data_IF_412040331116
#
_entry.id   IF_412040331116
#
_cell.length_a   1.000
_cell.length_b   1.000
_cell.length_c   1.000
_cell.angle_alpha   90.00
_cell.angle_beta   90.00
_cell.angle_gamma   90.00
#
_symmetry.space_group_name_H-M   'P 1'
#
loop_
_entity.id
_entity.type
_entity.pdbx_description
1 polymer ?
#
# COMPACT_ATOMS: atom_id res chain seq x y z
N UNK A 1 -7.40 -13.36 12.06
CA UNK A 1 -7.85 -14.88 11.51
C UNK A 1 -6.71 -15.59 12.25
N UNK A 2 -6.02 -16.59 11.61
CA UNK A 2 -4.79 -16.95 11.46
C UNK A 2 -4.25 -17.20 9.84
N UNK A 3 -3.11 -16.79 9.67
CA UNK A 3 -2.60 -16.99 8.24
C UNK A 3 -3.22 -18.55 7.88
N UNK A 4 -3.17 -18.82 6.93
CA UNK A 4 -2.99 -19.89 5.96
C UNK A 4 -2.05 -20.86 6.27
N UNK A 5 -2.33 -22.16 6.52
CA UNK A 5 -1.48 -23.00 6.54
C UNK A 5 -0.22 -23.48 4.96
N UNK A 6 -0.70 -22.96 4.14
CA UNK A 6 -0.13 -22.68 2.71
C UNK A 6 -1.01 -22.48 1.76
N UNK A 7 -0.44 -20.61 1.95
CA UNK A 7 -1.14 -19.61 1.00
C UNK A 7 -0.82 -20.30 -0.18
N UNK A 8 -2.09 -20.27 -1.61
CA UNK A 8 -1.88 -20.44 -2.81
C UNK A 8 -1.53 -19.18 -3.40
N UNK A 9 -2.25 -18.07 -2.99
CA UNK A 9 -1.50 -16.27 -3.69
C UNK A 9 -1.16 -15.50 -2.20
N UNK A 10 -0.48 -14.70 -2.99
CA UNK A 10 0.20 -13.28 -2.15
C UNK A 10 -0.27 -12.10 -3.23
N UNK A 11 -0.95 -11.28 -2.62
CA UNK A 11 -1.33 -10.18 -3.01
C UNK A 11 -0.28 -8.98 -2.38
N UNK A 12 0.29 -8.41 -3.38
CA UNK A 12 1.38 -7.16 -2.17
C UNK A 12 0.29 -5.77 -2.25
N UNK A 13 0.35 -4.99 -1.52
CA UNK A 13 0.49 -3.24 -1.62
C UNK A 13 1.57 -3.15 -2.38
N UNK A 14 1.75 -1.76 -2.83
CA UNK A 14 2.97 -0.90 -3.80
C UNK A 14 3.60 0.00 -2.81
N UNK A 15 2.49 0.82 -2.04
CA UNK A 15 2.75 1.78 -1.72
C UNK A 15 3.56 1.48 -0.33
N UNK A 16 4.88 1.58 0.23
CA UNK A 16 5.31 1.45 1.39
C UNK A 16 5.86 -0.25 1.67
N UNK A 17 5.02 -1.25 0.92
CA UNK A 17 5.71 -2.79 0.76
C UNK A 17 6.68 -2.84 0.37
N UNK A 18 6.63 -2.53 -1.07
CA UNK A 18 7.46 -2.75 -2.56
C UNK A 18 8.21 -1.26 -2.93
N UNK A 19 7.31 0.03 -2.89
CA UNK A 19 8.37 1.19 -2.84
C UNK A 19 8.02 2.19 -2.08
N UNK A 20 9.27 2.71 -1.38
CA UNK A 20 9.21 3.91 -0.56
C UNK A 20 8.37 5.65 -0.77
N UNK A 21 7.61 5.21 0.42
CA UNK A 21 6.25 5.84 0.22
C UNK A 21 6.69 7.74 0.00
N UNK A 22 8.03 8.12 -0.13
CA UNK A 22 8.45 9.20 0.16
C UNK A 22 8.53 9.93 -1.24
N UNK A 23 7.69 9.30 -2.09
CA UNK A 23 7.71 9.66 -3.50
C UNK A 23 6.27 10.16 -3.49
N UNK A 24 5.21 9.53 -3.10
CA UNK A 24 4.18 9.96 -2.70
C UNK A 24 4.00 11.29 -1.97
N UNK A 25 4.52 11.33 -0.62
CA UNK A 25 5.26 12.57 -0.19
C UNK A 25 5.17 13.81 -0.50
N UNK A 26 6.44 13.61 -1.07
CA UNK A 26 6.72 14.65 -2.49
C UNK A 26 5.46 14.97 -3.42
N UNK A 27 5.22 14.32 -3.85
CA UNK A 27 3.96 14.87 -5.07
C UNK A 27 2.81 15.54 -4.39
N UNK A 28 2.50 15.00 -3.15
CA UNK A 28 1.31 15.65 -2.17
C UNK A 28 1.97 16.81 -2.19
N UNK A 29 3.33 17.24 -1.24
CA UNK A 29 3.34 18.72 -0.66
C UNK A 29 3.57 19.52 -2.06
N UNK A 30 3.98 18.78 -3.86
CA UNK A 30 4.19 19.81 -4.66
C UNK A 30 2.67 20.35 -5.19
N UNK A 31 2.04 19.24 -4.97
CA UNK A 31 0.70 19.68 -5.67
C UNK A 31 -0.08 20.58 -4.39
N UNK A 32 0.38 20.79 -2.86
CA UNK A 32 -0.22 21.47 -2.00
C UNK A 32 0.07 22.76 -2.30
N UNK A 33 1.70 23.17 -2.62
CA UNK A 33 2.31 24.37 -2.68
C UNK A 33 1.54 24.92 -4.23
N UNK A 34 1.23 23.98 -5.01
CA UNK A 34 1.29 24.36 -6.54
C UNK A 34 -0.20 25.28 -6.25
N UNK A 35 -1.09 24.66 -5.45
CA UNK A 35 -2.92 25.02 -4.99
C UNK A 35 -2.09 26.16 -4.20
N UNK A 36 -1.70 26.36 -3.14
CA UNK A 36 -1.38 27.17 -2.16
C UNK A 36 -0.66 28.68 -2.95
N UNK A 37 -0.20 28.66 -3.56
CA UNK A 37 0.12 29.70 -4.70
C UNK A 37 -1.21 30.13 -5.64
N UNK A 38 -1.42 29.27 -5.83
CA UNK A 38 -3.00 29.92 -6.96
C UNK A 38 -3.87 30.16 -5.97
N UNK A 39 -4.03 29.93 -4.72
CA UNK A 39 -4.90 30.81 -4.08
C UNK A 39 -3.90 32.29 -3.06
N UNK A 40 -2.87 32.63 -4.03
CA UNK A 40 -2.12 33.58 -3.49
C UNK A 40 -1.33 33.59 -2.52
N UNK A 41 -1.10 32.52 -1.72
CA UNK A 41 -0.12 32.18 -0.37
C UNK A 41 1.17 31.43 -0.59
N UNK A 42 2.18 31.79 0.08
CA UNK A 42 2.93 30.97 0.22
C UNK A 42 3.04 29.37 0.22
N UNK A 43 4.35 28.51 0.25
CA UNK A 43 3.90 27.25 0.10
C UNK A 43 3.62 26.39 1.63
N UNK A 44 3.28 25.45 1.75
CA UNK A 44 2.60 24.88 2.94
C UNK A 44 3.60 24.88 3.57
N UNK A 45 3.08 25.04 4.83
CA UNK A 45 4.13 24.83 6.42
C UNK A 45 4.72 23.08 6.41
N UNK A 46 5.65 22.78 6.25
CA UNK A 46 6.58 21.41 6.32
C UNK A 46 5.66 21.05 7.68
N UNK A 47 6.43 21.30 8.63
CA UNK A 47 6.00 20.93 10.22
C UNK A 47 4.38 20.76 10.14
N UNK A 48 3.63 21.95 9.68
CA UNK A 48 1.97 21.53 9.60
C UNK A 48 1.60 20.21 9.03
N UNK A 49 2.48 20.03 7.75
CA UNK A 49 2.21 18.95 6.87
C UNK A 49 2.45 17.62 7.78
N UNK A 50 3.63 17.31 8.55
CA UNK A 50 4.03 16.31 9.31
C UNK A 50 3.06 16.02 10.36
N UNK A 51 2.74 16.86 10.68
CA UNK A 51 1.77 16.97 11.91
C UNK A 51 0.69 16.15 11.00
N UNK A 52 -0.19 16.80 10.31
CA UNK A 52 -1.26 16.26 9.57
C UNK A 52 -1.03 14.30 9.32
N UNK A 53 -0.09 14.09 8.82
CA UNK A 53 0.96 13.34 8.10
C UNK A 53 0.80 11.55 9.35
N UNK A 54 1.60 12.41 10.25
CA UNK A 54 1.61 11.94 11.54
C UNK A 54 0.58 11.16 12.63
N UNK A 55 -0.35 12.40 12.36
CA UNK A 55 -1.60 12.08 13.05
C UNK A 55 -2.58 10.98 12.12
N UNK A 56 -2.32 11.10 10.96
CA UNK A 56 -3.22 10.02 10.09
C UNK A 56 -2.56 8.99 9.91
N UNK A 57 -1.15 8.64 9.91
CA UNK A 57 -0.58 7.65 9.95
C UNK A 57 -0.40 6.64 11.78
N UNK A 58 -0.68 7.14 13.05
CA UNK A 58 -1.19 7.07 13.95
C UNK A 58 -2.86 6.51 14.02
N UNK A 59 -3.18 6.92 13.70
CA UNK A 59 -4.66 6.70 13.55
C UNK A 59 -5.18 5.24 12.46
N UNK A 60 -4.64 5.25 11.60
CA UNK A 60 -4.42 3.68 11.17
C UNK A 60 -5.77 4.01 10.53
N UNK A 61 -6.82 5.21 10.26
CA UNK A 61 -8.01 5.52 9.61
C UNK A 61 -7.87 6.32 8.71
N UNK A 62 -9.07 7.31 8.17
CA UNK A 62 -9.46 8.03 7.32
C UNK A 62 -8.57 8.56 5.93
N UNK A 63 -9.14 9.65 5.42
CA UNK A 63 -8.13 10.00 4.16
C UNK A 63 -7.06 11.03 4.48
N UNK A 64 -6.32 10.99 4.52
CA UNK A 64 -4.67 12.27 4.68
C UNK A 64 -5.33 13.11 3.67
N UNK A 65 -5.91 13.31 2.39
CA UNK A 65 -5.87 13.95 1.15
C UNK A 65 -7.02 14.84 2.21
N UNK A 66 -8.09 14.44 2.83
CA UNK A 66 -8.99 15.30 2.87
C UNK A 66 -8.67 15.76 4.15
N UNK A 67 -8.10 15.39 5.29
CA UNK A 67 -6.95 16.45 6.59
C UNK A 67 -6.25 17.38 5.67
N UNK A 68 -5.45 17.06 4.50
CA UNK A 68 -4.60 18.13 4.34
C UNK A 68 -5.30 19.19 3.56
N UNK A 69 -6.48 18.58 2.40
CA UNK A 69 -6.94 20.13 1.90
C UNK A 69 -7.81 20.89 2.84
N UNK A 70 -8.33 20.27 4.11
CA UNK A 70 -8.83 20.68 5.12
C UNK A 70 -8.22 21.72 6.18
N UNK A 71 -7.09 21.49 6.62
CA UNK A 71 -6.39 21.59 7.58
C UNK A 71 -5.55 22.92 7.06
N UNK A 72 -4.28 22.32 5.37
CA UNK A 72 -3.92 23.31 5.16
C UNK A 72 -4.20 24.37 3.97
N UNK A 73 -5.14 23.71 2.90
CA UNK A 73 -5.59 24.91 1.73
C UNK A 73 -6.86 25.52 2.61
N UNK A 74 -7.49 24.93 3.72
CA UNK A 74 -8.68 25.47 4.25
C UNK A 74 -10.16 25.18 3.65
N UNK A 75 -9.99 23.95 2.91
CA UNK A 75 -10.98 23.78 2.15
C UNK A 75 -11.34 22.08 1.68
N UNK A 76 -12.56 21.17 2.52
CA UNK A 76 -12.45 20.13 2.18
C UNK A 76 -12.82 19.74 1.00
N UNK A 77 -13.46 20.40 0.10
CA UNK A 77 -13.67 20.57 -0.67
C UNK A 77 -12.85 20.41 -1.89
N UNK A 78 -11.24 20.65 -1.78
CA UNK A 78 -10.38 20.43 -2.57
C UNK A 78 -9.48 19.55 -2.83
N UNK A 79 -10.27 18.80 -1.73
CA UNK A 79 -9.47 17.18 -2.21
C UNK A 79 -9.45 16.42 -3.32
N UNK A 80 -10.52 16.41 -4.11
CA UNK A 80 -10.54 15.79 -5.51
C UNK A 80 -9.04 16.71 -6.44
N UNK A 81 -9.31 17.86 -6.18
CA UNK A 81 -8.38 18.56 -7.19
C UNK A 81 -6.64 18.35 -6.77
N UNK A 82 -6.71 18.49 -5.00
CA UNK A 82 -5.77 17.99 -4.38
C UNK A 82 -5.47 16.52 -5.16
N UNK A 83 -5.92 15.88 -5.24
CA UNK A 83 -5.55 14.04 -5.42
C UNK A 83 -5.36 14.32 -7.49
N UNK A 84 -6.01 14.74 -7.71
CA UNK A 84 -5.89 15.29 -9.63
C UNK A 84 -4.35 15.56 -9.73
N UNK A 85 -4.10 16.68 -8.68
CA UNK A 85 -2.39 17.36 -8.84
C UNK A 85 -1.48 16.47 -8.46
N UNK A 86 -1.72 15.79 -7.45
CA UNK A 86 -0.60 15.03 -7.08
C UNK A 86 -0.42 13.54 -7.87
N UNK A 87 -1.92 13.09 -9.11
CA UNK A 87 -1.37 11.93 -9.78
C UNK A 87 -0.41 12.46 -10.48
N UNK A 88 -0.24 13.85 -11.12
CA UNK A 88 0.51 14.82 -12.13
C UNK A 88 1.93 14.23 -11.66
N UNK A 89 2.34 14.30 -10.47
CA UNK A 89 3.68 14.26 -9.89
C UNK A 89 4.26 12.68 -8.90
N UNK A 90 3.08 11.98 -8.82
CA UNK A 90 3.37 11.03 -8.31
C UNK A 90 3.95 9.55 -9.74
N UNK A 91 5.44 9.58 -9.49
CA UNK A 91 6.13 9.13 -9.92
C UNK A 91 6.96 7.93 -8.82
N UNK A 92 7.43 6.67 -9.24
CA UNK A 92 8.19 5.47 -8.58
C UNK A 92 9.57 5.83 -9.46
N UNK A 93 10.82 6.57 -8.77
CA UNK A 93 11.59 6.70 -9.57
C UNK A 93 12.93 5.43 -9.04
N UNK A 94 14.26 4.96 -10.18
CA UNK A 94 14.67 4.53 -10.35
C UNK A 94 16.00 4.16 -8.31
N UNK A 95 15.23 3.12 -7.79
CA UNK A 95 15.89 3.46 -6.43
C UNK A 95 15.38 3.37 -4.92
N UNK A 96 14.23 3.68 -5.49
CA UNK A 96 13.32 3.26 -4.09
C UNK A 96 12.61 2.28 -3.80
N UNK A 97 13.01 1.04 -5.05
CA UNK A 97 12.79 -0.19 -5.07
C UNK A 97 13.45 -0.89 -3.17
N UNK A 98 12.43 -1.07 -2.38
CA UNK A 98 13.04 -2.08 -0.92
C UNK A 98 14.21 -3.08 -1.90
N UNK A 99 15.31 -2.97 -0.87
CA UNK A 99 16.42 -4.19 -1.44
C UNK A 99 15.36 -5.86 -1.11
N UNK A 100 14.57 -5.79 -0.01
CA UNK A 100 13.87 -6.98 0.37
C UNK A 100 12.68 -7.53 -0.56
N UNK A 101 12.77 -6.63 -1.70
CA UNK A 101 11.74 -7.10 -2.53
C UNK A 101 11.39 -8.10 -3.51
N UNK A 102 12.76 -7.96 -4.03
CA UNK A 102 13.22 -9.20 -5.12
C UNK A 102 13.82 -10.17 -4.41
N UNK A 103 14.13 -10.49 -3.19
CA UNK A 103 14.81 -11.49 -3.01
C UNK A 103 13.63 -12.12 -1.78
N UNK A 104 12.28 -11.88 -1.45
CA UNK A 104 11.08 -11.97 -0.99
C UNK A 104 10.12 -12.70 -2.35
N UNK A 105 10.25 -12.19 -3.56
CA UNK A 105 9.65 -12.79 -4.63
C UNK A 105 10.23 -14.18 -5.34
N UNK A 106 11.26 -14.10 -5.01
CA UNK A 106 12.59 -15.22 -6.12
C UNK A 106 11.90 -16.03 -4.67
N UNK A 107 11.86 -16.18 -3.48
CA UNK A 107 12.09 -17.06 -2.67
C UNK A 107 10.68 -17.76 -2.18
N UNK A 108 9.79 -17.41 -3.24
CA UNK A 108 8.08 -17.88 -3.62
C UNK A 108 8.47 -19.17 -4.61
N UNK A 109 7.76 -19.99 -4.23
CA UNK A 109 7.51 -21.12 -5.12
C UNK A 109 6.97 -20.61 -6.46
N UNK A 110 6.99 -21.28 -7.57
CA UNK A 110 6.09 -20.76 -9.00
C UNK A 110 4.77 -21.64 -8.81
N UNK A 111 4.62 -22.55 -7.89
CA UNK A 111 3.00 -22.69 -7.74
C UNK A 111 2.30 -21.76 -6.92
N UNK A 112 2.63 -20.49 -6.44
CA UNK A 112 1.89 -19.57 -5.97
C UNK A 112 2.25 -17.98 -6.47
N UNK A 113 0.35 -17.95 -6.85
CA UNK A 113 0.14 -16.53 -7.40
C UNK A 113 0.50 -15.36 -6.81
N UNK A 114 1.57 -14.44 -7.73
CA UNK A 114 1.82 -13.22 -7.32
C UNK A 114 0.76 -12.42 -7.87
N UNK A 115 0.29 -11.38 -7.02
CA UNK A 115 -0.03 -10.19 -7.61
C UNK A 115 -0.17 -8.74 -6.86
N UNK A 116 -0.10 -7.96 -7.44
CA UNK A 116 -0.48 -6.46 -7.25
C UNK A 116 -1.66 -6.21 -6.93
N UNK A 117 -1.78 -5.90 -5.90
CA UNK A 117 -3.31 -5.42 -5.28
C UNK A 117 -2.99 -3.86 -4.38
N UNK A 118 -3.05 -2.38 -5.23
CA UNK A 118 -2.69 -1.16 -4.59
C UNK A 118 -3.36 -0.47 -5.55
N UNK A 119 -3.54 1.01 -4.47
CA UNK A 119 -4.39 2.22 -4.81
C UNK A 119 -3.16 2.80 -5.60
N UNK A 120 -3.11 2.74 -6.86
CA UNK A 120 -1.96 3.01 -7.49
C UNK A 120 -2.01 3.82 -9.32
N UNK A 121 -1.87 4.90 -9.57
CA UNK A 121 -1.99 5.25 -11.11
C UNK A 121 -1.21 4.15 -12.23
N UNK A 122 -1.68 3.97 -13.49
CA UNK A 122 -1.10 3.31 -14.33
C UNK A 122 0.39 3.18 -14.55
N UNK A 123 1.03 4.44 -14.03
CA UNK A 123 2.52 4.67 -14.53
C UNK A 123 3.47 3.85 -13.30
N UNK A 124 2.93 3.02 -12.39
CA UNK A 124 3.48 2.06 -11.80
C UNK A 124 3.76 0.76 -12.40
N UNK A 125 2.95 0.19 -13.07
CA UNK A 125 3.27 -0.57 -14.11
C UNK A 125 4.86 -0.58 -14.58
N UNK A 126 5.18 0.32 -15.64
CA UNK A 126 6.43 0.42 -16.62
C UNK A 126 7.57 0.42 -15.06
N UNK A 127 7.31 1.24 -13.81
CA UNK A 127 8.10 1.40 -12.61
C UNK A 127 8.01 -0.05 -12.22
N UNK A 128 7.73 -1.18 -11.95
CA UNK A 128 7.78 -2.69 -11.47
C UNK A 128 8.66 -3.11 -12.34
N UNK A 129 8.39 -2.95 -13.72
CA UNK A 129 8.96 -2.90 -15.40
C UNK A 129 10.22 -2.95 -15.08
N UNK A 130 10.77 -1.65 -14.86
CA UNK A 130 11.99 -1.45 -14.89
C UNK A 130 13.02 -1.91 -13.87
N UNK A 131 12.03 -2.66 -12.83
CA UNK A 131 12.69 -2.81 -11.60
C UNK A 131 12.89 -4.39 -11.15
N UNK A 132 12.78 -5.43 -12.34
CA UNK A 132 12.43 -6.52 -12.58
C UNK A 132 11.16 -7.29 -11.41
N UNK A 133 10.26 -6.40 -11.27
CA UNK A 133 9.36 -6.87 -9.98
C UNK A 133 7.93 -7.55 -10.78
N UNK A 134 7.90 -7.00 -11.95
CA UNK A 134 6.73 -7.15 -13.33
C UNK A 134 7.04 -8.69 -13.80
N UNK A 135 8.01 -9.18 -13.21
CA UNK A 135 8.68 -10.84 -14.38
C UNK A 135 7.95 -12.00 -13.00
N UNK A 136 7.62 -11.17 -11.61
CA UNK A 136 7.17 -12.06 -10.87
C UNK A 136 5.58 -11.85 -10.54
N UNK A 137 5.05 -11.07 -11.38
CA UNK A 137 4.19 -11.15 -11.24
C UNK A 137 2.55 -11.60 -12.02
N UNK A 138 1.77 -12.55 -11.51
CA UNK A 138 0.50 -13.22 -12.53
C UNK A 138 -0.72 -12.22 -12.36
N UNK A 139 -0.92 -11.27 -11.30
CA UNK A 139 -2.05 -10.64 -10.95
C UNK A 139 -1.98 -9.15 -11.03
N UNK A 140 -2.91 -8.41 -12.14
CA UNK A 140 -2.73 -6.86 -11.68
C UNK A 140 -3.90 -5.89 -11.66
N UNK A 141 -3.98 -6.36 -10.46
CA UNK A 141 -5.04 -5.33 -9.32
C UNK A 141 -4.53 -4.13 -9.06
N UNK A 142 -3.87 -3.07 -10.15
CA UNK A 142 -4.05 -1.96 -10.16
C UNK A 142 -5.27 -0.57 -10.15
N UNK A 143 -5.76 0.15 -9.31
CA UNK A 143 -7.04 0.63 -9.27
C UNK A 143 -7.22 1.09 -10.38
N UNK A 144 -6.45 2.29 -10.77
CA UNK A 144 -6.75 3.00 -12.08
C UNK A 144 -6.71 2.36 -13.26
N UNK A 145 -6.44 0.79 -13.33
CA UNK A 145 -6.60 0.03 -14.43
C UNK A 145 -7.92 -1.17 -14.36
N UNK A 146 -8.17 -1.38 -13.10
CA UNK A 146 -9.22 -1.99 -13.07
C UNK A 146 -10.35 -1.18 -12.39
N UNK A 147 -10.64 -0.27 -11.95
CA UNK A 147 -11.50 0.56 -11.48
C UNK A 147 -12.09 0.35 -10.35
N UNK A 148 -11.67 -0.29 -9.41
CA UNK A 148 -11.72 -0.53 -8.13
C UNK A 148 -10.76 -0.01 -6.95
N UNK A 149 -10.66 0.59 -6.42
CA UNK A 149 -10.00 0.98 -4.97
C UNK A 149 -10.05 0.30 -4.16
N UNK A 150 -9.07 0.32 -2.81
CA UNK A 150 -9.24 0.25 -1.71
C UNK A 150 -9.49 1.05 -0.84
N UNK A 151 -9.95 1.10 0.38
CA UNK A 151 -10.82 -0.12 1.30
C UNK A 151 -11.66 -0.85 0.71
N UNK A 152 -12.04 -0.58 -0.83
CA UNK A 152 -13.47 -1.36 -1.04
C UNK A 152 -12.95 -2.61 -1.84
N UNK A 153 -14.06 -3.57 -1.15
CA UNK A 153 -13.63 -4.89 -1.20
C UNK A 153 -13.71 -5.56 -3.07
N UNK A 154 -14.30 -4.74 -4.01
CA UNK A 154 -14.19 -5.03 -4.99
C UNK A 154 -12.91 -5.47 -5.77
N UNK A 155 -11.86 -4.55 -5.17
CA UNK A 155 -10.59 -4.93 -5.96
C UNK A 155 -9.63 -6.34 -5.39
N UNK A 156 -10.10 -6.68 -3.86
CA UNK A 156 -9.50 -7.64 -3.21
C UNK A 156 -10.29 -8.76 -3.71
N UNK A 157 -11.54 -8.80 -4.30
CA UNK A 157 -12.60 -9.78 -4.77
C UNK A 157 -12.13 -9.96 -6.19
N UNK A 158 -11.93 -8.99 -6.94
CA UNK A 158 -10.98 -8.66 -8.19
C UNK A 158 -9.84 -10.01 -8.66
N UNK A 159 -8.72 -9.50 -7.83
CA UNK A 159 -7.62 -10.45 -7.40
C UNK A 159 -7.79 -11.40 -7.29
N UNK A 160 -9.22 -11.99 -6.40
CA UNK A 160 -8.86 -13.52 -5.86
C UNK A 160 -9.80 -14.14 -6.96
N UNK A 161 -10.27 -13.37 -7.88
CA UNK A 161 -11.35 -14.62 -9.23
C UNK A 161 -9.65 -14.22 -10.21
N UNK A 162 -9.19 -13.29 -10.25
CA UNK A 162 -8.27 -13.68 -11.33
C UNK A 162 -7.34 -14.37 -11.14
N UNK A 163 -6.20 -14.65 -9.59
CA UNK A 163 -5.94 -15.22 -9.01
C UNK A 163 -6.52 -17.16 -9.37
N UNK A 164 -7.57 -17.23 -9.35
CA UNK A 164 -8.60 -18.72 -9.31
C UNK A 164 -8.28 -19.04 -7.33
N UNK A 165 -8.16 -18.27 -6.91
CA UNK A 165 -8.12 -18.88 -5.94
C UNK A 165 -9.36 -18.36 -4.34
N UNK A 166 -9.82 -19.10 -3.18
CA UNK A 166 -10.85 -18.54 -2.35
C UNK A 166 -10.01 -17.82 -1.22
N UNK A 167 -10.53 -16.92 -0.80
CA UNK A 167 -10.49 -15.97 -0.14
C UNK A 167 -9.03 -16.69 1.80
N UNK A 168 -9.80 -17.53 2.02
CA UNK A 168 -8.77 -18.40 2.65
C UNK A 168 -7.62 -19.41 2.24
N UNK A 169 -7.34 -19.08 0.98
CA UNK A 169 -5.95 -19.33 0.33
C UNK A 169 -4.72 -18.05 0.01
N UNK A 170 -5.26 -17.05 0.46
CA UNK A 170 -4.92 -15.67 -0.05
C UNK A 170 -4.36 -15.10 1.62
N UNK A 171 -3.29 -14.03 1.26
CA UNK A 171 -2.70 -13.28 1.60
C UNK A 171 -2.61 -12.44 0.97
N UNK A 172 -3.24 -10.98 2.11
CA UNK A 172 -2.32 -9.82 1.65
C UNK A 172 -1.87 -9.24 2.63
N UNK A 173 -0.39 -8.54 2.09
CA UNK A 173 0.67 -7.73 2.23
C UNK A 173 0.03 -6.33 2.35
N UNK A 174 0.36 -5.92 3.22
CA UNK A 174 -0.14 -3.81 2.90
C UNK A 174 0.27 -3.32 4.60
N UNK A 175 0.57 -1.75 4.19
CA UNK A 175 1.29 -1.25 5.21
C UNK A 175 0.05 -0.50 6.12
N UNK A 176 -1.12 -0.56 5.36
CA UNK A 176 -2.09 0.09 6.24
C UNK A 176 -3.14 -0.42 7.04
N UNK A 177 -3.55 -0.44 8.05
CA UNK A 177 -4.28 -1.18 8.97
C UNK A 177 -6.40 -0.99 8.12
N UNK A 178 -6.64 0.04 7.86
CA UNK A 178 -7.48 0.79 7.48
C UNK A 178 -8.25 0.60 5.48
N UNK A 179 -6.86 0.38 4.83
CA UNK A 179 -6.85 0.01 3.56
C UNK A 179 -6.74 -1.35 3.34
N UNK A 180 -5.69 -1.80 3.82
CA UNK A 180 -5.43 -3.37 3.69
C UNK A 180 -5.83 -4.28 4.77
N UNK A 181 -5.71 -4.35 5.73
CA UNK A 181 -5.57 -5.15 6.72
C UNK A 181 -7.15 -5.28 6.84
N UNK A 182 -7.63 -4.00 7.62
CA UNK A 182 -9.01 -4.69 8.01
C UNK A 182 -9.94 -5.11 6.90
N UNK A 183 -9.85 -4.39 5.64
CA UNK A 183 -10.67 -4.95 4.35
C UNK A 183 -10.17 -6.52 3.94
N UNK A 184 -8.91 -6.68 4.00
CA UNK A 184 -8.67 -7.97 3.73
C UNK A 184 -9.51 -9.15 5.05
N UNK A 185 -9.00 -9.26 5.88
CA UNK A 185 -9.20 -10.05 7.18
C UNK A 185 -10.85 -9.85 6.74
N UNK A 186 -11.79 -9.34 6.76
CA UNK A 186 -12.83 -8.70 6.49
C UNK A 186 -13.48 -10.02 5.40
N UNK A 187 -12.71 -10.13 4.50
CA UNK A 187 -13.20 -11.11 3.25
C UNK A 187 -12.66 -12.46 3.76
N UNK A 188 -11.86 -12.74 4.55
CA UNK A 188 -10.89 -13.99 5.18
C UNK A 188 -9.82 -14.56 4.84
N UNK A 189 -9.03 -13.34 4.25
CA UNK A 189 -8.10 -13.29 3.64
C UNK A 189 -6.72 -13.50 5.25
N UNK A 190 -5.84 -14.02 4.72
CA UNK A 190 -4.30 -13.91 5.75
C UNK A 190 -3.90 -12.44 5.54
N UNK A 191 -3.46 -12.02 6.56
CA UNK A 191 -2.83 -10.37 6.69
C UNK A 191 -1.54 -10.53 7.15
N UNK A 192 -0.90 -9.92 6.47
CA UNK A 192 0.46 -9.27 7.04
C UNK A 192 0.71 -7.68 6.53
N UNK A 193 0.64 -6.96 7.86
CA UNK A 193 1.02 -5.69 7.82
C UNK A 193 2.63 -5.62 8.12
N UNK A 194 2.90 -4.66 7.00
CA UNK A 194 4.50 -3.97 7.38
C UNK A 194 4.90 -2.82 7.28
N UNK A 195 5.25 -2.52 8.28
CA UNK A 195 5.69 -1.63 9.54
C UNK A 195 6.77 -0.99 8.79
N UNK A 196 6.35 -0.10 7.53
CA UNK A 196 6.70 0.66 6.96
C UNK A 196 5.91 1.45 5.96
N UNK A 197 6.58 2.79 5.54
CA UNK A 197 6.00 3.57 4.85
C UNK A 197 4.91 4.04 5.92
N UNK A 198 3.47 4.05 5.13
CA UNK A 198 2.18 4.44 6.12
C UNK A 198 1.50 4.12 7.47
N UNK A 199 2.69 2.97 8.01
CA UNK A 199 2.50 2.39 9.22
C UNK A 199 2.99 3.60 9.91
N UNK A 200 2.91 3.77 10.95
CA UNK A 200 3.19 4.23 12.28
C UNK A 200 4.73 3.72 13.12
N UNK A 201 5.40 4.80 14.01
CA UNK A 201 6.27 4.83 13.92
C UNK A 201 6.17 4.05 15.33
N UNK A 202 5.57 3.78 16.01
CA UNK A 202 4.58 3.19 17.21
C UNK A 202 3.54 2.91 17.23
N UNK A 203 3.73 1.62 16.26
CA UNK A 203 1.72 1.09 16.32
C UNK A 203 1.87 0.50 17.79
N UNK A 204 0.41 0.66 18.56
CA UNK A 204 -0.27 0.32 19.84
C UNK A 204 -0.48 -0.75 20.06
N UNK A 205 -0.53 -1.38 20.68
CA UNK A 205 -0.36 -2.65 21.05
C UNK A 205 -2.15 -3.73 20.31
N UNK A 206 -3.08 -3.13 20.09
CA UNK A 206 -4.21 -3.24 19.95
C UNK A 206 -3.89 -3.14 18.39
N UNK A 207 -3.70 -2.31 17.79
CA UNK A 207 -3.03 -1.92 16.60
C UNK A 207 -2.01 -3.35 16.17
N UNK A 208 -1.27 -3.82 16.76
CA UNK A 208 -0.60 -5.16 16.24
C UNK A 208 -1.27 -6.33 16.29
N UNK A 209 -1.89 -6.08 17.34
CA UNK A 209 -3.56 -7.66 17.31
C UNK A 209 -4.08 -7.71 16.36
N UNK A 210 -4.30 -6.33 15.05
CA UNK A 210 -5.64 -6.65 14.07
C UNK A 210 -4.76 -7.43 13.09
N UNK A 211 -3.28 -7.39 12.59
CA UNK A 211 -3.45 -8.32 11.52
C UNK A 211 -3.07 -10.08 12.13
N UNK A 212 -2.81 -10.85 11.12
CA UNK A 212 -2.30 -12.21 11.52
C UNK A 212 -0.98 -12.28 11.82
N UNK A 213 0.26 -11.44 11.28
CA UNK A 213 1.03 -11.19 11.44
C UNK A 213 1.86 -9.62 10.93
N UNK A 214 2.67 -8.63 11.82
CA UNK A 214 3.29 -7.66 11.69
C UNK A 214 4.62 -8.06 11.63
N UNK A 215 5.47 -7.47 10.39
CA UNK A 215 6.57 -7.21 9.70
C UNK A 215 7.46 -6.23 9.74
N UNK A 216 8.86 -5.81 10.47
CA UNK A 216 9.57 -4.61 9.49
C UNK A 216 9.07 -4.30 8.24
N UNK A 217 9.37 -5.52 7.21
CA UNK A 217 9.63 -5.40 5.84
C UNK A 217 9.67 -6.95 5.57
N UNK A 218 9.86 -7.03 4.32
CA UNK A 218 9.46 -8.40 3.29
C UNK A 218 10.44 -9.64 3.50
N UNK A 219 11.74 -9.31 4.19
CA UNK A 219 12.78 -9.76 4.65
C UNK A 219 12.65 -11.15 5.67
N UNK A 220 12.53 -12.70 5.59
CA UNK A 220 12.16 -13.68 6.13
C UNK A 220 10.63 -13.77 5.81
N UNK A 221 9.77 -12.73 5.49
CA UNK A 221 8.17 -13.60 5.36
C UNK A 221 8.46 -14.38 4.29
N UNK A 222 9.03 -14.89 3.28
CA UNK A 222 8.41 -15.78 2.57
C UNK A 222 8.74 -16.87 3.21
N UNK A 223 9.34 -17.63 4.29
CA UNK A 223 9.88 -18.34 5.14
C UNK A 223 8.75 -18.81 6.03
N UNK A 224 8.11 -17.22 6.80
CA UNK A 224 6.96 -17.16 7.45
C UNK A 224 5.56 -17.75 6.96
N UNK A 225 5.43 -17.19 5.70
CA UNK A 225 4.32 -17.89 4.68
C UNK A 225 4.29 -18.85 4.66
N UNK A 226 5.62 -20.00 4.28
CA UNK A 226 5.80 -21.01 3.76
C UNK A 226 6.83 -22.13 4.55
N UNK A 227 6.31 -21.83 5.87
CA UNK A 227 7.54 -23.11 6.76
C UNK A 227 7.24 -24.93 6.18
N UNK A 228 8.60 -24.46 5.95
CA UNK A 228 9.15 -25.66 5.61
C UNK A 228 8.20 -27.08 6.42
N UNK A 229 7.35 -28.00 5.64
CA UNK A 229 6.74 -29.06 5.99
C UNK A 229 7.49 -29.81 6.77
N UNK A 230 7.12 -30.04 8.26
CA UNK A 230 8.42 -31.18 8.63
C UNK A 230 8.64 -32.53 8.06
N UNK A 231 9.40 -32.93 7.87
CA UNK A 231 9.84 -34.21 7.57
C UNK A 231 9.49 -35.38 8.11
#
# INVERSE_FOLDING_TARGET
MSLPAAPRAVFLDVGGPIYDDQNFVDAVLTALDEMSAQAGRGPVDRSAFAGVYDRIRAQQGGSLRTALATELLGDAGARDELHERTRAHWRHPAGTLYADVLPFLGALSDDVVVGVLANQEETVIEALTRDGVADHVDVWGVSAVVGYEKPSPELFRWCLREAGVSPGEAVHVGNRLDTDVRPASALGLGTVWVLRGEAPDRPTPEQLAEPDLAVPGLDGLAAALFPARGA
#
